data_IF_758557947607
#
_entry.id   IF_758557947607
#
_cell.length_a   1.000
_cell.length_b   1.000
_cell.length_c   1.000
_cell.angle_alpha   90.00
_cell.angle_beta   90.00
_cell.angle_gamma   90.00
#
_symmetry.space_group_name_H-M   'P 1'
#
loop_
_entity.id
_entity.type
_entity.pdbx_description
1 polymer ?
#
# COMPACT_ATOMS: atom_id res chain seq x y z
N UNK A 1 1.98 1.58 -32.72
CA UNK A 1 0.46 1.57 -32.61
C UNK A 1 0.92 1.80 -30.63
N UNK A 2 0.39 3.17 -30.74
CA UNK A 2 0.34 3.34 -29.00
C UNK A 2 -0.12 2.33 -27.97
N UNK A 3 0.52 2.17 -27.06
CA UNK A 3 0.10 1.18 -26.27
C UNK A 3 -0.29 2.38 -25.36
N UNK A 4 -1.76 1.98 -24.99
CA UNK A 4 -2.89 3.20 -24.32
C UNK A 4 -2.42 2.47 -22.97
N UNK A 5 -1.75 3.25 -22.16
CA UNK A 5 -1.66 3.03 -21.07
C UNK A 5 -2.84 3.26 -20.12
N UNK A 6 -3.48 2.62 -19.27
CA UNK A 6 -3.81 2.63 -18.64
C UNK A 6 -4.19 2.65 -17.11
N UNK A 7 -5.02 3.44 -16.32
CA UNK A 7 -4.76 3.54 -15.31
C UNK A 7 -5.76 2.90 -14.14
N UNK A 8 -4.97 2.54 -13.15
CA UNK A 8 -5.78 1.75 -11.92
C UNK A 8 -5.29 1.64 -10.66
N UNK A 9 -6.08 1.31 -9.69
CA UNK A 9 -5.09 1.09 -8.05
C UNK A 9 -5.10 0.10 -7.76
N UNK A 10 -3.97 -0.58 -6.81
CA UNK A 10 -3.33 -1.81 -6.42
C UNK A 10 -4.36 -1.96 -5.53
N UNK A 11 -5.01 -3.25 -5.31
CA UNK A 11 -5.98 -3.69 -4.54
C UNK A 11 -5.47 -5.01 -3.54
N UNK A 12 -4.04 -5.86 -4.06
CA UNK A 12 -3.37 -6.62 -3.75
C UNK A 12 -1.91 -6.74 -4.34
N UNK A 13 -1.08 -7.41 -3.78
CA UNK A 13 -0.06 -7.79 -4.00
C UNK A 13 0.49 -8.85 -3.57
N UNK A 14 0.87 -9.61 -4.06
CA UNK A 14 1.05 -11.01 -3.89
C UNK A 14 2.44 -11.51 -4.35
N UNK A 15 3.80 -11.28 -3.95
CA UNK A 15 5.22 -11.76 -4.52
C UNK A 15 5.32 -10.91 -5.23
N UNK A 16 5.43 -11.20 -7.02
CA UNK A 16 5.62 -10.41 -7.95
C UNK A 16 4.08 -9.77 -8.86
N UNK A 17 3.17 -10.50 -8.10
CA UNK A 17 2.11 -10.13 -9.14
C UNK A 17 1.11 -8.88 -7.88
N UNK A 18 0.38 -8.47 -8.84
CA UNK A 18 -0.59 -6.99 -8.48
C UNK A 18 -1.71 -7.42 -9.02
N UNK A 19 -2.50 -7.17 -8.02
CA UNK A 19 -4.33 -7.08 -8.65
C UNK A 19 -4.50 -5.78 -8.48
N UNK A 20 -4.79 -5.29 -10.05
CA UNK A 20 -4.92 -3.41 -10.18
C UNK A 20 -6.49 -3.64 -10.79
N UNK A 21 -7.22 -2.53 -9.86
CA UNK A 21 -8.33 -2.31 -10.03
C UNK A 21 -8.55 -0.99 -11.00
N UNK A 22 -9.48 -1.13 -12.29
CA UNK A 22 -9.12 -0.17 -13.01
C UNK A 22 -10.69 1.02 -12.49
N UNK A 23 -10.84 1.61 -13.67
CA UNK A 23 -11.74 2.73 -13.41
C UNK A 23 -13.30 2.30 -14.10
N UNK A 24 -12.43 1.12 -14.48
CA UNK A 24 -14.40 0.80 -15.63
C UNK A 24 -14.56 -0.75 -13.96
N UNK A 25 -13.63 -0.92 -13.48
CA UNK A 25 -14.55 -2.02 -12.48
C UNK A 25 -13.94 -3.63 -13.06
N UNK A 26 -12.62 -3.39 -13.83
CA UNK A 26 -12.33 -4.45 -13.69
C UNK A 26 -10.75 -4.83 -13.13
N UNK A 27 -10.75 -5.99 -12.95
CA UNK A 27 -9.47 -6.60 -12.16
C UNK A 27 -8.41 -7.26 -13.11
N UNK A 28 -6.82 -6.55 -13.52
CA UNK A 28 -5.78 -6.77 -14.31
C UNK A 28 -5.20 -7.05 -13.01
N UNK A 29 -4.51 -8.63 -13.75
CA UNK A 29 -3.04 -9.01 -12.71
C UNK A 29 -2.07 -8.07 -13.97
N UNK A 30 -1.06 -7.82 -12.83
CA UNK A 30 0.13 -6.91 -13.31
C UNK A 30 1.09 -7.57 -12.91
N UNK A 31 2.54 -6.90 -13.28
CA UNK A 31 4.02 -7.51 -12.88
C UNK A 31 4.06 -6.03 -13.20
N UNK A 32 5.70 -6.11 -12.52
CA UNK A 32 6.24 -5.13 -12.47
C UNK A 32 7.41 -4.95 -13.72
N UNK A 33 7.58 -4.07 -14.44
CA UNK A 33 8.34 -4.39 -15.58
C UNK A 33 9.98 -3.94 -14.62
N UNK A 34 10.87 -5.06 -14.93
CA UNK A 34 12.33 -4.78 -14.45
C UNK A 34 12.40 -4.13 -13.13
N UNK A 35 13.05 -3.01 -13.08
CA UNK A 35 14.08 -2.54 -11.76
C UNK A 35 13.27 -0.93 -11.97
N UNK A 36 11.97 -1.09 -11.38
CA UNK A 36 11.09 0.30 -10.89
C UNK A 36 12.05 0.55 -9.89
N UNK A 37 12.97 1.75 -10.40
CA UNK A 37 13.91 2.36 -9.49
C UNK A 37 12.45 3.80 -8.92
N UNK A 38 11.93 3.33 -7.99
CA UNK A 38 11.63 4.82 -7.12
C UNK A 38 12.36 5.26 -6.97
N UNK A 39 12.60 6.57 -7.40
CA UNK A 39 13.70 7.67 -6.62
C UNK A 39 13.57 8.02 -5.63
N UNK A 40 14.14 7.63 -4.63
CA UNK A 40 14.47 7.18 -3.14
C UNK A 40 13.70 7.02 -1.84
N UNK A 41 12.92 5.58 -2.55
CA UNK A 41 12.79 4.37 -1.74
C UNK A 41 13.51 3.22 -1.89
N UNK A 42 14.16 2.94 -1.11
CA UNK A 42 15.14 1.84 -0.70
C UNK A 42 13.43 1.03 -0.14
N UNK A 43 13.06 0.17 -0.74
CA UNK A 43 11.89 -0.61 -0.45
C UNK A 43 11.98 -1.95 -1.00
N UNK A 44 11.74 -3.29 -0.16
CA UNK A 44 11.39 -4.52 -1.06
C UNK A 44 10.10 -4.45 -1.69
N UNK A 45 9.66 -3.88 -1.57
CA UNK A 45 8.16 -4.04 -2.61
C UNK A 45 8.40 -2.83 -2.82
N UNK A 46 8.10 -2.32 -4.17
CA UNK A 46 8.27 -0.57 -4.98
C UNK A 46 6.46 -0.37 -5.20
N UNK A 47 5.69 -1.34 -5.08
CA UNK A 47 4.62 -1.21 -4.91
C UNK A 47 3.74 -1.80 -3.77
N UNK A 48 2.56 -1.05 -3.56
CA UNK A 48 2.16 -1.41 -2.38
C UNK A 48 0.72 -1.21 -2.79
N UNK A 49 -0.61 -2.18 -1.94
CA UNK A 49 -1.47 -2.02 -1.77
C UNK A 49 -2.37 -0.33 -1.62
N UNK A 50 -2.81 0.24 -2.24
CA UNK A 50 -3.68 1.47 -2.63
C UNK A 50 -2.68 2.44 -3.40
N UNK A 51 -1.91 1.97 -4.11
CA UNK A 51 -0.80 2.53 -4.60
C UNK A 51 -1.70 2.95 -6.45
N UNK A 52 -1.95 3.92 -6.90
CA UNK A 52 -2.23 4.44 -8.09
C UNK A 52 -1.67 4.04 -9.21
N UNK A 53 -1.52 3.35 -10.44
CA UNK A 53 -0.78 3.23 -11.63
C UNK A 53 -1.07 2.77 -12.76
N UNK A 54 0.20 3.23 -13.56
CA UNK A 54 -0.53 3.29 -15.22
C UNK A 54 0.60 1.74 -15.59
N UNK A 55 -0.34 0.84 -16.24
CA UNK A 55 -0.03 -0.09 -16.94
C UNK A 55 -0.01 -0.03 -18.12
N UNK A 56 -0.09 -1.09 -18.63
CA UNK A 56 0.07 -1.62 -20.17
C UNK A 56 -0.33 -3.02 -20.43
N UNK A 57 -1.01 -3.65 -21.46
CA UNK A 57 -0.88 -4.77 -21.69
C UNK A 57 0.53 -5.50 -22.79
N UNK A 58 1.19 -6.25 -22.24
CA UNK A 58 1.87 -7.18 -22.89
C UNK A 58 1.72 -8.62 -23.52
N UNK A 59 1.25 -9.01 -24.38
CA UNK A 59 0.66 -10.19 -24.73
C UNK A 59 -0.25 -10.34 -24.09
N UNK A 60 -0.34 -11.69 -23.00
CA UNK A 60 -1.65 -11.94 -22.29
C UNK A 60 -1.34 -11.18 -20.57
N UNK A 61 -0.19 -10.67 -20.44
CA UNK A 61 0.20 -9.84 -19.46
C UNK A 61 -0.37 -8.58 -19.16
N UNK A 62 -0.45 -8.07 -18.07
CA UNK A 62 -0.51 -6.24 -17.82
C UNK A 62 1.31 -6.47 -16.99
N UNK A 63 1.80 -4.93 -17.23
CA UNK A 63 2.53 -4.46 -16.75
C UNK A 63 2.86 -3.05 -16.51
N UNK A 64 3.36 -3.21 -14.77
CA UNK A 64 2.97 -1.38 -14.46
C UNK A 64 4.40 -1.00 -14.76
N UNK A 65 4.29 -0.07 -15.49
CA UNK A 65 5.03 1.16 -16.29
C UNK A 65 5.50 2.03 -15.24
N UNK A 66 4.39 2.89 -14.41
CA UNK A 66 4.76 3.89 -13.72
C UNK A 66 3.71 3.69 -12.23
N UNK A 67 4.20 4.32 -11.61
CA UNK A 67 3.30 4.60 -10.17
C UNK A 67 3.29 6.24 -10.24
N UNK A 68 1.73 6.63 -9.88
CA UNK A 68 1.34 7.75 -9.62
C UNK A 68 1.91 8.44 -8.09
N UNK A 69 2.42 9.57 -7.94
CA UNK A 69 2.93 9.92 -6.50
C UNK A 69 1.95 9.58 -5.24
N UNK A 70 2.43 9.01 -4.50
CA UNK A 70 1.18 8.86 -3.34
C UNK A 70 1.11 10.13 -2.68
N UNK A 71 0.03 10.04 -1.80
CA UNK A 71 -0.71 11.12 -1.39
C UNK A 71 -0.37 11.50 0.17
N UNK A 72 -0.40 9.52 1.09
CA UNK A 72 0.07 9.64 1.83
C UNK A 72 0.75 8.01 1.87
N UNK A 73 1.22 7.58 2.96
CA UNK A 73 1.44 6.05 3.58
C UNK A 73 1.56 5.49 4.87
N UNK A 74 1.50 4.69 5.09
CA UNK A 74 1.56 4.07 6.49
C UNK A 74 2.78 2.76 6.43
N UNK A 75 3.77 3.15 7.37
CA UNK A 75 5.21 2.30 7.25
C UNK A 75 5.09 1.54 8.55
N UNK A 76 5.43 0.21 8.49
CA UNK A 76 6.01 -0.38 9.77
C UNK A 76 7.39 -0.42 9.62
N UNK A 77 7.94 -0.13 11.06
CA UNK A 77 9.50 -0.31 11.41
C UNK A 77 9.95 -1.55 11.73
N UNK A 78 10.72 -2.36 10.78
CA UNK A 78 11.24 -3.97 11.47
C UNK A 78 11.77 -3.47 12.70
N UNK A 79 11.32 -4.43 13.68
CA UNK A 79 12.17 -4.71 14.95
C UNK A 79 13.59 -4.69 15.26
N UNK A 80 14.04 -5.55 14.08
CA UNK A 80 15.29 -5.74 13.94
C UNK A 80 16.51 -4.49 12.89
N UNK A 81 17.28 -3.51 13.58
CA UNK A 81 18.21 -3.44 13.26
C UNK A 81 18.66 -3.08 11.81
N UNK A 82 17.59 -3.38 11.15
CA UNK A 82 17.86 -3.18 9.29
C UNK A 82 16.83 -1.54 9.26
N UNK A 83 18.03 -0.39 8.62
CA UNK A 83 17.06 0.45 8.57
C UNK A 83 15.71 0.66 7.59
N UNK A 84 15.56 -0.43 7.01
CA UNK A 84 14.71 -0.39 6.24
C UNK A 84 13.13 -0.40 6.27
N UNK A 85 12.53 0.55 6.34
CA UNK A 85 10.97 0.65 6.79
C UNK A 85 10.13 -0.46 5.53
N UNK A 86 9.29 -0.86 5.87
CA UNK A 86 8.20 -1.40 5.21
C UNK A 86 6.72 -0.69 5.07
N UNK A 87 6.99 0.22 3.84
CA UNK A 87 5.29 0.47 3.49
C UNK A 87 4.07 -0.37 3.29
N UNK A 88 3.23 -0.42 4.64
CA UNK A 88 2.17 -1.18 4.30
C UNK A 88 1.19 -1.29 3.24
N UNK A 89 0.45 -0.04 3.06
CA UNK A 89 -0.26 0.45 2.55
C UNK A 89 -0.15 2.58 2.06
N UNK A 90 -0.77 2.77 0.85
CA UNK A 90 -0.66 4.00 0.93
C UNK A 90 -1.88 4.17 0.39
N UNK A 91 -2.05 5.69 -0.24
CA UNK A 91 -3.50 7.04 -0.53
C UNK A 91 -4.47 6.37 0.63
N UNK A 92 -3.89 6.23 2.16
CA UNK A 92 -4.98 5.65 2.67
C UNK A 92 -6.09 7.42 3.12
N UNK A 93 -7.58 6.62 2.99
CA UNK A 93 -8.44 8.11 3.34
C UNK A 93 -8.53 8.08 4.60
N UNK A 94 -8.91 6.72 5.61
CA UNK A 94 -9.28 6.51 6.73
C UNK A 94 -8.63 5.52 7.37
N UNK A 95 -8.39 5.27 8.39
CA UNK A 95 -7.44 4.59 9.18
C UNK A 95 -8.20 3.70 10.69
N UNK A 96 -8.57 2.47 10.89
CA UNK A 96 -9.68 2.12 11.86
C UNK A 96 -8.48 1.34 12.46
N UNK A 97 -8.50 1.49 13.66
CA UNK A 97 -7.83 0.53 14.82
C UNK A 97 -8.49 -0.40 15.47
N UNK A 98 -9.01 -1.72 15.43
CA UNK A 98 -9.34 -2.51 16.12
C UNK A 98 -9.00 -3.00 17.26
N UNK A 99 -9.62 -3.11 18.34
CA UNK A 99 -8.55 -3.32 19.71
C UNK A 99 -9.92 -4.62 20.80
N UNK A 100 -9.27 -4.95 21.18
CA UNK A 100 -9.83 -5.51 22.32
C UNK A 100 -9.64 -5.34 23.35
N UNK A 101 -10.67 -5.34 24.96
CA UNK A 101 -10.26 -4.79 25.93
C UNK A 101 -10.06 -5.90 27.22
N UNK A 102 -10.23 -7.22 26.16
CA UNK A 102 -9.46 -8.51 27.20
C UNK A 102 -9.37 -9.66 26.43
N UNK A 103 -8.91 -10.75 26.85
CA UNK A 103 -8.43 -11.78 25.93
C UNK A 103 -8.08 -11.76 24.82
N UNK A 104 -6.59 -11.57 24.11
CA UNK A 104 -6.21 -10.84 24.56
C UNK A 104 -6.58 -9.30 24.99
N UNK A 105 -5.79 -7.85 25.96
CA UNK A 105 -6.06 -7.08 25.73
C UNK A 105 -5.02 -6.27 24.90
N UNK A 106 -5.53 -5.01 24.39
CA UNK A 106 -4.91 -5.09 23.15
C UNK A 106 -3.84 -3.72 23.87
N UNK A 107 -2.58 -3.73 24.26
CA UNK A 107 -1.62 -2.56 25.20
C UNK A 107 -2.12 -1.32 24.80
N UNK A 108 -2.11 -0.33 25.85
CA UNK A 108 -2.47 0.93 25.05
C UNK A 108 -1.77 1.92 24.87
N UNK A 109 -0.40 1.02 24.81
CA UNK A 109 1.37 2.06 24.28
C UNK A 109 1.53 1.47 23.07
N UNK A 110 0.31 0.41 22.37
CA UNK A 110 0.23 0.16 20.67
C UNK A 110 -0.76 1.25 20.34
N UNK A 111 -2.28 1.54 20.76
CA UNK A 111 -2.51 2.47 20.35
C UNK A 111 -2.10 3.68 20.82
N UNK A 112 -1.62 4.31 21.77
CA UNK A 112 -1.12 5.51 20.96
C UNK A 112 0.08 5.57 20.04
N UNK A 113 1.29 4.33 19.76
CA UNK A 113 2.08 4.23 18.75
C UNK A 113 1.12 4.00 17.38
N UNK A 114 -0.19 4.05 17.67
CA UNK A 114 -0.91 3.43 15.96
C UNK A 114 -1.48 5.27 16.06
N UNK A 115 -1.63 6.03 16.84
CA UNK A 115 -2.47 7.06 16.87
C UNK A 115 -1.53 7.85 16.33
N UNK A 116 -0.14 8.24 16.74
CA UNK A 116 0.83 9.05 16.46
C UNK A 116 1.10 8.46 15.32
N UNK A 117 1.49 7.18 14.43
CA UNK A 117 1.79 6.82 13.10
C UNK A 117 0.58 7.70 11.72
N UNK A 118 -0.63 7.87 12.54
CA UNK A 118 -1.73 7.84 12.07
C UNK A 118 -1.74 9.85 11.94
N UNK A 119 -1.18 10.23 12.94
CA UNK A 119 -1.28 11.87 12.76
C UNK A 119 -0.18 12.03 12.04
N UNK A 120 1.00 11.59 11.62
CA UNK A 120 2.41 11.68 11.01
C UNK A 120 1.98 11.80 9.31
N UNK A 121 0.75 10.83 9.11
CA UNK A 121 0.66 10.13 7.78
C UNK A 121 -1.36 10.01 7.18
N UNK A 122 -1.94 10.50 8.26
CA UNK A 122 -3.21 10.07 7.58
C UNK A 122 -4.23 11.34 8.45
N UNK A 123 -5.20 12.01 7.55
CA UNK A 123 -5.96 13.05 8.12
C UNK A 123 -6.87 12.72 8.97
N UNK A 124 -7.91 11.65 8.82
CA UNK A 124 -8.56 10.95 9.54
C UNK A 124 -8.43 9.49 10.07
N UNK A 125 -8.98 9.60 11.29
CA UNK A 125 -8.31 8.55 12.75
C UNK A 125 -9.48 8.05 13.15
N UNK A 126 -9.80 6.86 13.13
CA UNK A 126 -10.59 6.22 13.96
C UNK A 126 -10.25 5.16 14.83
N UNK A 127 -10.44 5.07 16.30
CA UNK A 127 -10.31 3.74 17.14
C UNK A 127 -11.80 3.05 17.09
N UNK A 128 -11.88 1.78 17.14
CA UNK A 128 -13.13 1.21 17.49
C UNK A 128 -12.48 -0.11 18.64
N UNK A 129 -13.56 0.30 19.23
CA UNK A 129 -13.37 -0.74 20.61
C UNK A 129 -13.94 -2.26 20.55
N UNK A 130 -13.49 -3.16 20.95
CA UNK A 130 -13.78 -4.15 20.46
C UNK A 130 -13.95 -4.56 22.50
N UNK A 131 -15.78 -5.28 22.69
CA UNK A 131 -15.70 -5.81 23.75
C UNK A 131 -15.53 -6.96 23.96
#
# INVERSE_FOLDING_TARGET
>A
MSDKLNKGVVICATGSWYDVLTEGGAVCKCRIRGRMRLKGVRSTNPVVVGDEVLFTAEGDDFVIEELVPRRNYIIRRASNLSKESHIIASNIDRAMLVVTLSSPRTAPEFVDRFLITCEASIYEKRVYWKA
#
